data_IF_781338149974
#
_entry.id   IF_781338149974
#
_cell.length_a   1.000
_cell.length_b   1.000
_cell.length_c   1.000
_cell.angle_alpha   90.00
_cell.angle_beta   90.00
_cell.angle_gamma   90.00
#
_symmetry.space_group_name_H-M   'P 1'
#
loop_
_entity.id
_entity.type
_entity.pdbx_description
1 polymer ?
#
# COMPACT_ATOMS: atom_id res chain seq x y z
N UNK A 1 19.07 4.86 0.00
CA UNK A 1 18.87 5.86 -0.74
C UNK A 1 17.14 6.18 -0.15
N UNK A 2 17.00 7.23 -0.64
CA UNK A 2 15.84 7.74 0.45
C UNK A 2 14.99 8.18 -1.07
N UNK A 3 13.62 8.35 -0.36
CA UNK A 3 12.53 8.64 -2.03
C UNK A 3 12.97 9.98 -1.73
N UNK A 4 12.62 10.95 -3.18
CA UNK A 4 12.89 12.53 -3.29
C UNK A 4 11.90 13.40 -2.75
N UNK A 5 10.27 12.31 -3.13
CA UNK A 5 9.10 13.05 -2.60
C UNK A 5 8.44 12.67 -1.13
N UNK A 6 9.28 12.03 0.03
CA UNK A 6 9.25 11.90 1.08
C UNK A 6 10.31 11.56 2.20
N UNK A 7 11.25 11.62 1.53
CA UNK A 7 11.90 10.81 2.29
C UNK A 7 12.67 9.81 3.33
N UNK A 8 11.64 8.78 2.84
CA UNK A 8 11.61 7.54 3.72
C UNK A 8 12.95 6.50 2.68
N UNK A 9 13.46 5.72 3.84
CA UNK A 9 14.51 4.38 3.01
C UNK A 9 13.97 3.90 2.29
N UNK A 10 13.89 3.78 0.82
CA UNK A 10 13.46 3.13 -0.15
C UNK A 10 14.34 1.80 0.23
N UNK A 11 13.40 0.15 0.49
CA UNK A 11 13.74 -0.89 0.76
C UNK A 11 13.57 -1.48 -0.67
N UNK A 12 14.68 -1.46 -1.52
CA UNK A 12 14.39 -1.98 -2.76
C UNK A 12 13.94 -3.75 -3.13
N UNK A 13 14.67 -4.33 -2.19
CA UNK A 13 14.30 -5.87 -2.03
C UNK A 13 12.95 -6.25 -1.77
N UNK A 14 12.16 -5.53 -0.65
CA UNK A 14 10.94 -5.74 -0.64
C UNK A 14 10.15 -5.02 -1.53
N UNK A 15 10.17 -3.66 -2.15
CA UNK A 15 9.57 -3.54 -3.60
C UNK A 15 9.53 -4.80 -4.27
N UNK A 16 10.68 -5.32 -4.59
CA UNK A 16 10.64 -6.37 -5.61
C UNK A 16 10.41 -8.04 -5.26
N UNK A 17 10.40 -7.83 -3.78
CA UNK A 17 9.32 -8.89 -3.42
C UNK A 17 7.58 -8.31 -3.88
N UNK A 18 7.58 -7.63 -3.46
CA UNK A 18 6.04 -7.11 -4.08
C UNK A 18 5.54 -6.90 -4.90
N UNK A 19 6.49 -6.65 -5.56
CA UNK A 19 6.28 -6.43 -6.81
C UNK A 19 6.41 -8.12 -8.05
N UNK A 20 6.41 -8.74 -7.17
CA UNK A 20 6.85 -10.33 -7.78
C UNK A 20 5.64 -10.95 -7.78
N UNK A 21 4.13 -10.99 -7.02
CA UNK A 21 2.98 -11.24 -6.85
C UNK A 21 2.45 -10.75 -8.26
N UNK A 22 1.87 -11.72 -9.55
CA UNK A 22 1.87 -11.26 -10.40
C UNK A 22 0.23 -11.12 -10.40
N UNK A 23 -0.34 -11.73 -9.50
CA UNK A 23 -2.06 -10.91 -9.03
C UNK A 23 -2.01 -9.00 -8.87
N UNK A 24 -0.91 -8.80 -8.14
CA UNK A 24 -0.30 -7.54 -7.60
C UNK A 24 -0.39 -6.70 -8.78
N UNK A 25 0.44 -7.01 -9.84
CA UNK A 25 1.11 -6.64 -11.06
C UNK A 25 -0.11 -6.49 -12.24
N UNK A 26 -1.08 -7.35 -11.89
CA UNK A 26 -2.45 -7.51 -13.14
C UNK A 26 -2.48 -6.05 -12.40
N UNK A 27 -3.25 -5.67 -11.25
CA UNK A 27 -3.98 -5.10 -10.51
C UNK A 27 -4.01 -3.53 -10.61
N UNK A 28 -1.96 -3.68 -10.61
CA UNK A 28 -1.55 -2.13 -10.90
C UNK A 28 -1.70 -1.82 -12.47
N UNK A 29 -1.96 -2.49 -13.04
CA UNK A 29 -1.69 -2.29 -15.04
C UNK A 29 -2.92 -2.48 -15.13
N UNK A 30 -3.72 -1.86 -14.43
CA UNK A 30 -5.22 -1.34 -14.70
C UNK A 30 -5.69 -0.09 -14.60
N UNK A 31 -4.61 0.36 -13.95
CA UNK A 31 -4.88 1.77 -12.86
C UNK A 31 -3.73 2.74 -13.70
N UNK A 32 -3.82 3.86 -13.77
CA UNK A 32 -2.73 4.71 -14.60
C UNK A 32 -1.87 5.69 -13.30
N UNK A 33 -3.04 5.71 -12.48
CA UNK A 33 -2.73 6.74 -11.38
C UNK A 33 -2.46 6.95 -9.74
N UNK A 34 -1.79 5.83 -8.97
CA UNK A 34 -1.57 5.57 -8.11
C UNK A 34 -0.21 5.81 -7.57
N UNK A 35 -0.48 5.95 -5.94
CA UNK A 35 0.43 6.41 -5.27
C UNK A 35 0.45 5.60 -3.52
N UNK A 36 1.33 4.66 -3.83
CA UNK A 36 1.97 4.10 -2.18
C UNK A 36 3.00 3.80 -1.63
N UNK A 37 2.49 4.40 -0.16
CA UNK A 37 3.67 5.24 0.49
C UNK A 37 3.84 4.43 2.17
N UNK A 38 4.65 4.13 2.71
CA UNK A 38 4.96 3.93 4.26
C UNK A 38 5.13 4.98 4.99
N UNK A 39 4.69 5.51 5.72
CA UNK A 39 5.26 7.29 6.61
C UNK A 39 5.52 6.77 7.94
N UNK A 40 6.09 6.96 8.49
CA UNK A 40 6.72 6.92 9.81
C UNK A 40 6.22 7.72 10.60
N UNK A 41 5.32 9.04 10.34
CA UNK A 41 4.17 9.89 11.09
C UNK A 41 2.69 9.57 10.69
N UNK A 42 2.27 10.13 12.61
CA UNK A 42 0.84 10.00 12.34
C UNK A 42 -0.11 10.99 11.32
N UNK A 43 0.82 11.37 10.26
CA UNK A 43 0.39 12.93 10.10
C UNK A 43 -0.48 13.72 10.88
N UNK A 44 -1.24 14.71 9.89
CA UNK A 44 -2.51 15.94 10.30
C UNK A 44 -3.51 15.50 11.06
N UNK A 45 -3.85 13.90 10.75
CA UNK A 45 -5.02 12.79 10.54
C UNK A 45 -5.89 12.65 11.87
N UNK A 46 -5.20 13.68 12.80
CA UNK A 46 -5.48 13.31 14.67
C UNK A 46 -5.92 11.70 14.80
N UNK A 47 -5.51 10.78 14.01
CA UNK A 47 -6.09 9.58 14.33
C UNK A 47 -3.89 9.31 14.61
N UNK A 48 -3.77 8.72 15.81
CA UNK A 48 -2.60 8.59 16.36
C UNK A 48 -2.46 6.97 16.46
N UNK A 49 -1.64 6.25 15.59
CA UNK A 49 -1.32 5.18 15.70
C UNK A 49 -0.05 4.91 16.88
N UNK A 50 -0.06 3.49 17.03
CA UNK A 50 1.11 3.60 17.85
C UNK A 50 2.33 3.37 17.91
N UNK A 51 3.15 4.01 18.43
CA UNK A 51 4.58 4.55 18.42
C UNK A 51 5.53 3.69 17.39
N UNK A 52 5.05 2.59 16.96
CA UNK A 52 6.03 1.34 16.19
C UNK A 52 4.79 1.01 15.13
N UNK A 53 4.35 1.49 14.42
CA UNK A 53 3.12 1.26 13.95
C UNK A 53 3.40 1.85 12.41
N UNK A 54 4.12 1.76 11.34
CA UNK A 54 4.12 2.75 9.98
C UNK A 54 2.68 2.50 9.63
N UNK A 55 2.58 3.63 9.18
CA UNK A 55 1.03 3.82 8.50
C UNK A 55 1.57 3.49 6.87
N UNK A 56 0.77 2.50 5.98
CA UNK A 56 0.56 2.12 4.70
C UNK A 56 -0.50 3.40 4.13
N UNK A 57 -0.31 4.51 3.29
CA UNK A 57 -0.58 5.41 2.52
C UNK A 57 -1.16 5.11 1.25
N UNK A 58 -2.34 4.61 0.98
CA UNK A 58 -2.97 4.54 -0.57
C UNK A 58 -3.86 5.92 -1.12
N UNK A 59 -2.92 6.63 -2.08
CA UNK A 59 -3.69 7.64 -2.95
C UNK A 59 -4.01 7.54 -4.81
N UNK A 60 -4.91 8.01 -4.86
CA UNK A 60 -5.25 7.85 -6.38
C UNK A 60 -5.36 9.90 -6.35
N UNK A 61 -5.51 9.73 -8.05
CA UNK A 61 -5.55 11.30 -8.24
C UNK A 61 -6.97 11.50 -8.89
N UNK A 62 -7.77 12.62 -8.38
CA UNK A 62 -9.41 13.05 -8.77
C UNK A 62 -10.17 12.35 -7.94
N UNK A 63 -11.31 12.52 -8.24
CA UNK A 63 -12.58 12.01 -7.61
C UNK A 63 -12.78 10.83 -8.15
N UNK A 64 -13.47 9.67 -7.23
CA UNK A 64 -13.78 9.00 -7.94
C UNK A 64 -15.65 8.28 -8.05
N UNK A 65 -16.52 8.59 -9.01
CA UNK A 65 -17.58 8.52 -9.33
C UNK A 65 -18.27 7.25 -9.80
N UNK A 66 -17.15 6.25 -10.21
CA UNK A 66 -17.25 5.14 -10.71
C UNK A 66 -17.09 4.07 -9.43
N UNK A 67 -18.22 3.26 -8.98
CA UNK A 67 -18.46 2.22 -8.02
C UNK A 67 -17.36 1.51 -8.32
N UNK A 68 -17.54 0.77 -9.89
CA UNK A 68 -16.41 -0.30 -9.86
C UNK A 68 -15.05 -0.13 -9.70
N UNK A 69 -14.84 1.10 -10.54
CA UNK A 69 -13.32 1.37 -10.02
C UNK A 69 -12.97 1.66 -8.55
N UNK A 70 -14.02 1.63 -7.42
CA UNK A 70 -13.52 1.90 -6.24
C UNK A 70 -13.78 0.43 -6.17
N UNK A 71 -14.16 -0.40 -6.04
CA UNK A 71 -14.05 -1.87 -5.89
C UNK A 71 -12.89 -2.29 -6.46
N UNK A 72 -12.38 -1.87 -7.89
CA UNK A 72 -11.21 -2.77 -8.28
C UNK A 72 -9.78 -1.90 -7.58
N UNK A 73 -10.29 -0.69 -6.67
CA UNK A 73 -8.86 0.05 -6.29
C UNK A 73 -9.04 -0.83 -4.39
N UNK A 74 -9.96 -0.85 -4.13
CA UNK A 74 -10.31 -1.77 -2.74
C UNK A 74 -9.55 -3.15 -3.45
N UNK A 75 -9.49 -3.77 -3.76
CA UNK A 75 -8.86 -4.86 -4.38
C UNK A 75 -7.45 -5.27 -4.49
N UNK A 76 -6.88 -3.90 -5.28
CA UNK A 76 -5.77 -3.58 -5.27
C UNK A 76 -4.90 -3.30 -3.74
N UNK A 77 -5.83 -2.43 -3.14
CA UNK A 77 -4.76 -2.08 -1.61
C UNK A 77 -4.73 -3.27 -0.76
N UNK A 78 -6.35 -4.28 -0.65
CA UNK A 78 -6.87 -5.43 -0.22
C UNK A 78 -4.45 -6.83 -0.57
N UNK A 79 -4.65 -6.53 -1.62
CA UNK A 79 -3.52 -7.40 -2.66
C UNK A 79 -2.17 -7.00 -1.96
N UNK A 80 -1.90 -5.71 -2.11
CA UNK A 80 -1.11 -5.07 -1.42
C UNK A 80 -0.89 -5.43 -0.22
N UNK A 81 -1.33 -5.05 1.22
CA UNK A 81 -2.02 -5.36 2.52
C UNK A 81 -1.08 -7.28 2.80
N UNK A 82 -2.09 -8.04 1.86
CA UNK A 82 -2.15 -9.09 2.03
C UNK A 82 -0.34 -9.69 1.46
N UNK A 83 -0.23 -9.28 0.27
CA UNK A 83 1.21 -9.71 0.08
C UNK A 83 2.74 -8.44 0.81
N UNK A 84 2.09 -7.38 1.84
CA UNK A 84 3.19 -7.25 2.57
C UNK A 84 3.29 -8.27 3.83
N UNK A 85 2.22 -8.72 4.53
CA UNK A 85 2.29 -9.99 5.11
C UNK A 85 3.03 -11.00 5.38
N UNK A 86 2.86 -11.38 3.70
CA UNK A 86 3.38 -12.57 3.60
C UNK A 86 4.96 -12.79 2.80
N UNK A 87 5.43 -11.40 2.64
CA UNK A 87 6.35 -11.02 2.74
C UNK A 87 7.84 -10.33 4.01
N UNK A 88 6.81 -10.30 4.87
CA UNK A 88 7.32 -10.24 6.54
C UNK A 88 8.14 -8.59 6.40
N UNK A 89 6.67 -7.97 5.80
CA UNK A 89 7.04 -6.78 6.07
C UNK A 89 5.92 -5.37 5.98
N UNK A 90 5.16 -6.33 6.88
CA UNK A 90 3.68 -5.60 7.54
C UNK A 90 3.68 -6.60 9.00
N UNK A 91 3.01 -6.57 10.08
CA UNK A 91 3.06 -7.29 11.36
C UNK A 91 2.36 -8.96 10.35
N UNK A 92 2.95 -9.54 11.72
CA UNK A 92 2.74 -11.32 11.46
C UNK A 92 1.83 -11.68 11.68
N UNK A 93 0.81 -10.90 12.19
CA UNK A 93 -0.71 -11.25 12.30
C UNK A 93 -1.49 -11.16 10.63
N UNK A 94 -1.95 -12.18 10.17
CA UNK A 94 -2.65 -11.77 9.00
C UNK A 94 -3.87 -11.25 9.34
N UNK A 95 -3.95 -10.26 7.99
CA UNK A 95 -5.33 -9.34 8.22
C UNK A 95 -6.81 -9.97 7.68
N UNK A 96 -6.68 -11.49 7.37
CA UNK A 96 -7.61 -12.00 7.73
C UNK A 96 -8.95 -11.07 6.25
N UNK A 97 -8.46 -11.31 4.79
CA UNK A 97 -8.79 -10.70 3.94
C UNK A 97 -9.55 -11.47 3.42
N UNK A 98 -10.82 -11.35 3.22
CA UNK A 98 -11.65 -12.41 2.51
C UNK A 98 -11.85 -11.67 1.06
N UNK A 99 -10.63 -11.98 0.14
CA UNK A 99 -10.52 -11.21 -1.31
C UNK A 99 -11.45 -12.10 -2.36
#
# INVERSE_FOLDING_TARGET
MRCAQCGTKIRREKVRRLLSNPRLRELVARHKEIHVSVRDDDGWSGVKFPPDVDQVRFECTGEIKDLQRLHALYDLFAEILNTLCHIDSAYEDDPQLVL
#
